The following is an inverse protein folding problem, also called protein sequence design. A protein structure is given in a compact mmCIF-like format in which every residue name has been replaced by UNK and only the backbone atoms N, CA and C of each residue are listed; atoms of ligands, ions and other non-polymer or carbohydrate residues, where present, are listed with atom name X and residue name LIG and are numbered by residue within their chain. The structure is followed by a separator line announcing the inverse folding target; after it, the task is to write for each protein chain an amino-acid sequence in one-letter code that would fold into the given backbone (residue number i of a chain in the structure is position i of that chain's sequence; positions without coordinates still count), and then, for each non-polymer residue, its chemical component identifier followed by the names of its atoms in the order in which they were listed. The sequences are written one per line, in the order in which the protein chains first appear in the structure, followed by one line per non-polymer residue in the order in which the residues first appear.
data_IF_430187199508
#
_entry.id   IF_430187199508
#
_cell.length_a   1.000
_cell.length_b   1.000
_cell.length_c   1.000
_cell.angle_alpha   90.00
_cell.angle_beta   90.00
_cell.angle_gamma   90.00
#
_symmetry.space_group_name_H-M   'P 1'
#
loop_
_entity.id
_entity.type
_entity.pdbx_description
1 polymer ?
#
# COMPACT_ATOMS: atom_id res chain seq x y z
N UNK A 1 -3.95 -5.67 -0.01
CA UNK A 1 -3.29 -4.58 0.13
C UNK A 1 -2.53 -3.94 1.34
N UNK A 2 -1.63 -3.79 1.64
CA UNK A 2 -0.62 -3.46 2.96
C UNK A 2 -1.17 -2.00 3.58
N UNK A 3 -0.98 -1.71 4.18
CA UNK A 3 -1.20 -0.35 4.99
C UNK A 3 -2.50 -0.08 5.68
N UNK A 4 -3.02 0.71 5.46
CA UNK A 4 -4.21 1.39 6.25
C UNK A 4 -5.42 1.82 5.50
N UNK A 5 -5.51 1.78 4.35
CA UNK A 5 -6.44 1.67 3.57
C UNK A 5 -7.32 0.67 3.32
N UNK A 6 -6.79 -0.43 3.65
CA UNK A 6 -8.25 -1.62 3.70
C UNK A 6 -8.64 -1.37 5.00
N UNK A 7 -7.61 -0.85 6.55
CA UNK A 7 -8.97 -0.90 7.42
C UNK A 7 -9.92 -0.09 7.12
N UNK A 8 -9.48 1.03 6.55
CA UNK A 8 -10.45 2.31 6.70
C UNK A 8 -11.47 1.88 5.90
N UNK A 9 -11.57 1.10 4.84
CA UNK A 9 -12.90 0.71 4.34
C UNK A 9 -13.96 0.04 4.88
N UNK A 10 -12.89 -0.63 5.64
CA UNK A 10 -13.75 -1.20 6.80
C UNK A 10 -14.36 -0.58 7.78
N UNK A 11 -13.63 0.58 8.30
CA UNK A 11 -14.58 1.31 8.91
C UNK A 11 -15.59 2.79 7.90
N UNK A 12 -15.44 2.60 6.82
CA UNK A 12 -16.55 3.24 6.43
C UNK A 12 -17.18 2.27 6.07
N UNK A 13 -17.51 0.76 6.55
CA UNK A 13 -18.61 -0.04 6.20
C UNK A 13 -18.46 -0.95 5.14
N UNK A 14 -17.68 -1.01 3.80
CA UNK A 14 -17.45 -1.42 3.09
C UNK A 14 -16.79 -3.06 3.16
N UNK A 15 -16.97 -3.96 2.89
CA UNK A 15 -16.23 -5.06 2.40
C UNK A 15 -15.42 -5.26 1.79
N UNK A 16 -15.71 -4.62 0.03
CA UNK A 16 -15.30 -4.99 -1.14
C UNK A 16 -15.88 -3.57 -2.08
N UNK A 17 -15.42 -2.93 -2.82
CA UNK A 17 -15.79 -2.28 -4.12
C UNK A 17 -15.26 -2.85 -5.16
N UNK A 18 -16.73 -3.20 -6.15
CA UNK A 18 -16.64 -3.47 -7.06
C UNK A 18 -17.35 -2.69 -8.30
N UNK A 19 -15.96 -2.46 -9.32
CA UNK A 19 -16.29 -1.28 -10.06
C UNK A 19 -16.43 -1.81 -11.43
N UNK A 20 -17.62 -1.44 -12.13
CA UNK A 20 -17.71 -1.95 -13.18
C UNK A 20 -18.07 -0.49 -14.45
N UNK A 21 -17.82 -0.87 -15.73
CA UNK A 21 -18.05 -0.06 -16.97
C UNK A 21 -16.74 1.24 -17.19
N UNK A 22 -16.45 2.46 -17.67
CA UNK A 22 -15.92 3.28 -17.66
C UNK A 22 -16.36 4.61 -17.40
N UNK A 23 -15.67 5.51 -16.87
CA UNK A 23 -16.23 7.01 -16.91
C UNK A 23 -15.58 7.48 -17.82
N UNK A 24 -16.31 8.37 -18.56
CA UNK A 24 -16.48 9.33 -20.09
C UNK A 24 -15.18 10.15 -19.84
N UNK A 25 -14.93 10.87 -18.53
CA UNK A 25 -13.66 11.44 -18.33
C UNK A 25 -12.86 10.92 -16.93
N UNK A 26 -11.81 11.10 -16.73
CA UNK A 26 -10.92 10.60 -15.33
C UNK A 26 -11.77 10.93 -14.08
N UNK A 27 -11.84 10.43 -13.62
CA UNK A 27 -12.43 10.74 -11.94
C UNK A 27 -11.89 10.05 -10.98
N UNK A 28 -12.25 10.16 -9.30
CA UNK A 28 -11.89 9.57 -8.56
C UNK A 28 -13.10 9.13 -7.88
N UNK A 29 -13.13 8.04 -6.97
CA UNK A 29 -14.15 7.44 -6.04
C UNK A 29 -13.78 8.26 -4.21
N UNK A 30 -14.51 8.95 -4.34
CA UNK A 30 -14.50 9.21 -2.76
C UNK A 30 -15.61 8.86 -1.92
N UNK A 31 -15.03 8.10 -0.74
CA UNK A 31 -16.10 7.62 0.26
C UNK A 31 -15.75 8.03 1.63
N UNK A 32 -16.61 9.11 2.17
CA UNK A 32 -16.05 9.72 3.33
C UNK A 32 -17.66 9.48 4.33
N UNK A 33 -17.47 8.98 5.36
CA UNK A 33 -18.62 9.37 6.11
C UNK A 33 -20.29 9.04 5.63
N UNK A 34 -19.85 7.35 5.40
CA UNK A 34 -20.95 6.92 4.58
C UNK A 34 -21.57 7.40 3.04
N UNK A 35 -20.59 8.76 2.88
CA UNK A 35 -21.17 9.31 1.59
C UNK A 35 -20.00 8.52 0.33
N UNK A 36 -20.51 7.99 -0.42
CA UNK A 36 -20.13 7.59 -1.95
C UNK A 36 -20.07 8.63 -3.56
N UNK A 37 -19.02 9.48 -3.79
CA UNK A 37 -19.05 9.99 -4.72
C UNK A 37 -18.31 9.83 -5.54
N UNK A 38 -18.75 9.85 -6.94
CA UNK A 38 -17.38 9.86 -8.16
C UNK A 38 -17.34 11.56 -8.55
N UNK A 39 -15.49 12.04 -8.41
CA UNK A 39 -15.53 13.48 -8.29
C UNK A 39 -14.31 13.60 -9.70
N UNK A 40 -15.08 14.41 -10.77
CA UNK A 40 -13.69 14.89 -11.78
C UNK A 40 -12.88 15.40 -11.15
N UNK A 41 -11.96 14.21 -12.06
CA UNK A 41 -10.39 14.41 -11.88
C UNK A 41 -9.20 14.73 -12.81
N UNK A 42 -9.83 15.30 -13.77
CA UNK A 42 -8.79 16.10 -14.92
C UNK A 42 -7.82 16.17 -14.41
N UNK A 43 -7.03 17.28 -13.33
CA UNK A 43 -5.93 17.89 -12.70
C UNK A 43 -5.20 16.57 -12.51
N UNK A 44 -5.64 15.36 -11.64
CA UNK A 44 -4.65 14.21 -11.12
C UNK A 44 -4.18 13.37 -12.19
N UNK A 45 -4.85 13.61 -13.43
CA UNK A 45 -4.42 12.29 -14.58
C UNK A 45 -3.30 13.11 -15.32
N UNK A 46 -1.94 12.06 -15.41
CA UNK A 46 -0.71 12.63 -15.50
C UNK A 46 0.15 12.63 -14.51
N UNK A 47 -0.31 13.22 -13.26
CA UNK A 47 0.44 12.38 -12.25
C UNK A 47 1.04 11.67 -11.51
N UNK A 48 2.15 11.27 -10.46
CA UNK A 48 2.48 10.45 -9.51
C UNK A 48 1.47 9.86 -8.48
N UNK A 49 1.49 8.27 -8.48
CA UNK A 49 0.63 8.20 -7.64
C UNK A 49 0.59 9.00 -5.88
N UNK A 50 2.18 9.63 -5.58
CA UNK A 50 2.30 10.13 -4.86
C UNK A 50 1.76 11.78 -4.31
N UNK A 51 1.79 12.32 -5.91
CA UNK A 51 1.49 13.51 -6.10
C UNK A 51 -0.27 13.74 -6.04
N UNK A 52 -0.82 12.48 -6.40
CA UNK A 52 -2.20 12.11 -6.72
C UNK A 52 -2.99 12.53 -5.17
N UNK A 53 -1.83 11.72 -4.52
CA UNK A 53 -2.28 11.32 -3.09
C UNK A 53 -2.05 12.82 -2.35
N UNK A 54 -1.10 13.58 -2.44
CA UNK A 54 -0.96 14.81 -2.20
C UNK A 54 -1.78 15.96 -1.93
N UNK A 55 -1.71 15.63 -3.59
CA UNK A 55 -3.17 16.83 -4.10
C UNK A 55 -4.66 16.70 -3.45
N UNK A 56 -5.04 15.10 -3.38
CA UNK A 56 -6.13 15.22 -3.08
C UNK A 56 -5.97 15.48 -1.37
N UNK A 57 -5.46 15.10 -0.72
CA UNK A 57 -5.49 15.45 0.31
C UNK A 57 -4.99 17.23 0.91
N UNK A 58 -4.70 17.89 -0.10
CA UNK A 58 -4.08 19.41 0.18
C UNK A 58 -5.53 20.03 -0.36
N UNK A 59 -6.73 18.90 -1.26
CA UNK A 59 -7.59 20.09 -1.58
C UNK A 59 -8.90 19.65 -0.79
N UNK A 60 -8.82 19.01 0.62
CA UNK A 60 -9.59 18.93 1.70
C UNK A 60 -9.36 19.95 2.90
N UNK A 61 -10.56 20.54 2.82
CA UNK A 61 -10.46 21.95 4.04
C UNK A 61 -10.19 21.52 4.94
N UNK A 62 -10.61 20.28 5.88
CA UNK A 62 -10.01 19.96 7.34
C UNK A 62 -8.49 18.78 7.26
N UNK A 63 -7.63 19.11 7.71
CA UNK A 63 -6.46 18.86 7.91
C UNK A 63 -6.51 17.09 8.72
N UNK A 64 -7.77 17.25 9.90
CA UNK A 64 -7.90 15.82 10.10
C UNK A 64 -8.44 14.86 9.34
N UNK A 65 -9.57 15.80 8.58
CA UNK A 65 -10.27 14.95 7.58
C UNK A 65 -8.74 14.15 6.64
N UNK A 66 -8.43 15.23 5.98
CA UNK A 66 -6.76 14.66 4.97
C UNK A 66 -6.06 13.82 6.21
N UNK A 67 -5.39 13.67 6.80
CA UNK A 67 -4.94 12.93 8.02
C UNK A 67 -5.63 11.52 7.97
N UNK A 68 -7.16 11.30 8.20
CA UNK A 68 -7.62 10.17 8.18
C UNK A 68 -8.00 9.83 7.02
N UNK A 69 -7.75 10.25 5.88
CA UNK A 69 -8.44 9.80 4.23
C UNK A 69 -7.09 9.28 3.87
N UNK A 70 -7.30 7.98 3.44
CA UNK A 70 -6.44 7.02 2.54
C UNK A 70 -6.91 7.18 1.03
N UNK A 71 -5.89 7.24 0.44
CA UNK A 71 -5.86 6.99 -1.10
C UNK A 71 -5.14 5.46 -1.83
N UNK A 72 -5.51 5.01 -2.28
CA UNK A 72 -5.38 4.34 -3.24
C UNK A 72 -5.54 5.05 -4.95
N UNK A 73 -4.40 5.10 -5.65
CA UNK A 73 -4.18 5.45 -6.83
C UNK A 73 -3.40 4.58 -8.05
N UNK A 74 -3.22 4.98 -9.11
CA UNK A 74 -2.67 4.72 -10.20
C UNK A 74 -2.11 5.93 -10.82
N UNK A 75 -0.59 5.86 -10.65
CA UNK A 75 0.31 6.38 -12.17
C UNK A 75 0.26 6.58 -13.20
N UNK A 76 1.12 7.12 -13.95
CA UNK A 76 0.88 7.13 -15.69
C UNK A 76 1.19 5.77 -16.35
N UNK A 77 1.62 4.80 -15.64
CA UNK A 77 2.15 3.31 -15.88
C UNK A 77 0.40 3.10 -16.22
N UNK A 78 -0.46 3.05 -15.09
CA UNK A 78 -1.80 2.90 -15.39
C UNK A 78 -2.48 3.20 -16.27
N UNK A 79 -2.56 4.60 -16.16
CA UNK A 79 -3.52 5.54 -16.90
C UNK A 79 -2.89 5.17 -18.47
N UNK A 80 -1.64 4.99 -18.98
CA UNK A 80 -1.29 4.54 -20.37
C UNK A 80 -1.41 2.61 -20.39
N UNK A 81 -1.87 2.32 -19.41
CA UNK A 81 -2.42 1.00 -20.00
C UNK A 81 -1.30 -0.69 -20.13
N UNK A 82 0.05 -0.16 -18.87
CA UNK A 82 0.69 -0.93 -19.21
C UNK A 82 1.02 -1.54 -18.50
N UNK A 83 1.02 -2.94 -19.03
CA UNK A 83 0.71 -4.41 -18.46
C UNK A 83 1.13 -4.82 -17.07
N UNK A 84 1.85 -4.50 -16.57
CA UNK A 84 2.48 -4.48 -15.21
C UNK A 84 2.22 -3.22 -14.68
N UNK A 85 0.98 -2.41 -14.85
CA UNK A 85 1.19 -1.07 -13.71
C UNK A 85 0.52 -1.83 -12.60
N UNK A 86 1.06 -1.01 -11.47
CA UNK A 86 0.43 -1.33 -10.08
C UNK A 86 -0.62 0.24 -9.72
N UNK A 87 -1.63 -0.53 -8.98
CA UNK A 87 -2.01 0.18 -7.65
C UNK A 87 -0.98 0.52 -6.75
N UNK A 88 -1.41 1.99 -5.96
CA UNK A 88 -0.19 2.13 -4.85
C UNK A 88 -1.41 2.87 -3.74
N UNK A 89 -0.95 2.41 -2.37
CA UNK A 89 -1.41 2.97 -1.80
C UNK A 89 -0.62 3.47 -0.49
N UNK A 90 -0.96 4.82 0.38
CA UNK A 90 -0.51 4.86 1.59
C UNK A 90 1.17 5.44 0.93
N UNK A 91 1.10 6.35 -0.37
CA UNK A 91 1.75 6.96 -0.44
C UNK A 91 3.07 6.26 -1.60
N UNK A 92 3.58 4.98 -0.86
CA UNK A 92 4.77 4.33 -1.52
C UNK A 92 4.55 2.57 -1.35
N UNK A 93 3.17 2.30 -0.86
CA UNK A 93 2.65 0.83 -0.82
C UNK A 93 2.44 0.32 -2.14
N UNK A 94 2.88 -0.35 -3.19
CA UNK A 94 2.76 -1.01 -4.43
C UNK A 94 1.67 -2.53 -3.77
N UNK A 95 0.32 -2.31 -4.47
CA UNK A 95 -0.43 -3.58 -4.69
C UNK A 95 -0.96 -3.95 -5.68
N UNK A 96 -0.51 -5.23 -5.75
CA UNK A 96 -0.78 -6.05 -7.35
C UNK A 96 0.21 -6.16 -8.12
N UNK A 97 0.69 -6.08 -9.50
CA UNK A 97 1.36 -6.80 -9.85
C UNK A 97 0.36 -8.03 -11.43
N UNK A 98 0.73 -7.81 -12.37
CA UNK A 98 -0.16 -8.53 -12.95
C UNK A 98 -1.15 -7.54 -13.47
N UNK A 99 -0.80 -6.70 -13.56
CA UNK A 99 -2.08 -5.13 -14.76
C UNK A 99 -3.10 -4.77 -14.12
N UNK A 100 -3.29 -5.06 -12.60
CA UNK A 100 -4.31 -4.18 -12.37
C UNK A 100 -4.57 -3.10 -11.76
N UNK A 101 -3.03 -1.60 -12.39
CA UNK A 101 -3.43 -0.64 -12.58
C UNK A 101 -3.30 -0.14 -14.15
N UNK A 102 -3.59 -1.32 -14.50
CA UNK A 102 -3.99 -0.89 -16.08
C UNK A 102 -5.14 -1.07 -16.60
N UNK A 103 -5.70 -2.09 -16.21
CA UNK A 103 -7.13 -2.38 -15.39
C UNK A 103 -7.82 -0.84 -15.04
N UNK A 104 -7.84 -0.69 -13.43
CA UNK A 104 -8.04 0.34 -12.88
C UNK A 104 -8.17 1.76 -14.09
N UNK A 105 -6.82 2.12 -15.00
CA UNK A 105 -6.88 3.22 -15.80
C UNK A 105 -7.91 3.00 -17.43
N UNK A 106 -7.99 1.82 -17.18
CA UNK A 106 -9.11 1.57 -18.51
C UNK A 106 -10.51 1.75 -18.53
N UNK A 107 -10.39 2.06 -16.95
CA UNK A 107 -12.35 2.30 -16.73
C UNK A 107 -11.78 4.28 -16.31
N UNK A 108 -10.93 5.04 -16.52
CA UNK A 108 -10.81 6.30 -16.72
C UNK A 108 -10.81 6.84 -14.52
N UNK A 109 -10.64 5.60 -14.38
CA UNK A 109 -10.49 5.77 -12.28
C UNK A 109 -9.09 5.90 -12.19
N UNK A 110 -8.80 7.22 -11.81
CA UNK A 110 -7.54 7.75 -10.94
C UNK A 110 -7.61 7.37 -9.81
N UNK A 111 -7.97 7.37 -8.56
CA UNK A 111 -8.03 7.27 -7.44
C UNK A 111 -9.19 6.56 -6.85
N UNK A 112 -9.28 5.93 -5.52
CA UNK A 112 -10.51 5.92 -4.99
C UNK A 112 -9.84 6.52 -3.53
N UNK A 113 -10.36 7.32 -2.70
CA UNK A 113 -10.31 7.83 -1.59
C UNK A 113 -11.48 7.48 -0.43
N UNK A 114 -10.54 6.95 0.63
CA UNK A 114 -11.53 6.63 1.87
C UNK A 114 -10.99 7.17 2.95
N UNK A 115 -12.28 7.34 3.52
CA UNK A 115 -12.36 7.32 4.84
C UNK A 115 -13.43 7.06 5.91
N UNK A 116 -13.33 6.54 7.26
CA UNK A 116 -14.14 5.77 7.82
C UNK A 116 -14.22 6.26 9.29
N UNK A 117 -15.07 6.45 10.02
CA UNK A 117 -15.44 6.54 11.06
C UNK A 117 -15.87 5.32 11.97
N UNK A 118 -16.33 4.39 11.78
CA UNK A 118 -17.01 3.79 11.91
C UNK A 118 -16.70 2.47 13.16
N UNK A 119 -17.00 2.29 14.32
CA UNK A 119 -16.70 1.31 15.02
C UNK A 119 -16.99 -0.36 14.42
N UNK A 120 -16.42 -1.17 14.43
CA UNK A 120 -16.39 -2.40 14.22
C UNK A 120 -16.86 -3.09 15.17
N UNK A 121 -17.66 -4.00 15.17
CA UNK A 121 -18.50 -5.07 15.94
C UNK A 121 -17.51 -6.47 15.59
N UNK A 122 -16.93 -7.06 16.53
CA UNK A 122 -16.66 -8.50 16.69
C UNK A 122 -17.78 -9.39 17.35
N UNK A 123 -17.75 -10.88 17.65
CA UNK A 123 -18.52 -11.85 18.19
C UNK A 123 -18.36 -11.67 19.38
N UNK A 124 -17.05 -11.63 19.54
CA UNK A 124 -16.22 -12.10 21.15
C UNK A 124 -15.20 -10.93 21.49
N UNK A 125 -15.77 -9.75 22.09
CA UNK A 125 -14.58 -9.08 22.34
C UNK A 125 -13.13 -8.97 22.97
N UNK A 126 -13.95 -9.87 24.42
CA UNK A 126 -12.92 -10.34 25.43
C UNK A 126 -11.97 -11.63 25.08
N UNK A 127 -12.61 -12.39 24.09
CA UNK A 127 -11.46 -13.35 23.28
C UNK A 127 -10.51 -13.00 22.08
N UNK A 128 -11.60 -12.35 21.17
CA UNK A 128 -10.13 -11.42 20.14
C UNK A 128 -9.02 -10.29 21.00
N UNK A 129 -9.38 -9.48 22.20
CA UNK A 129 -8.52 -9.51 22.85
C UNK A 129 -7.48 -10.32 23.46
N UNK A 130 -7.97 -11.15 23.46
CA UNK A 130 -7.01 -12.23 24.75
C UNK A 130 -6.03 -13.00 23.41
N UNK A 131 -6.94 -13.49 22.45
CA UNK A 131 -6.06 -14.09 21.09
C UNK A 131 -5.23 -13.33 20.72
N UNK A 132 -5.71 -12.26 19.93
CA UNK A 132 -4.43 -10.77 19.72
C UNK A 132 -3.35 -10.71 20.78
N UNK A 133 -3.44 -10.56 21.83
CA UNK A 133 -2.25 -10.10 22.55
C UNK A 133 -1.28 -11.50 22.74
N UNK A 134 -2.09 -12.78 22.81
CA UNK A 134 -1.27 -13.78 22.69
C UNK A 134 -0.43 -13.66 21.60
N UNK A 135 -1.41 -13.79 20.19
CA UNK A 135 -0.40 -13.20 19.16
C UNK A 135 1.08 -12.35 19.24
N UNK A 136 0.78 -11.40 19.54
CA UNK A 136 1.45 -10.35 19.65
C UNK A 136 3.10 -10.49 20.53
N UNK A 137 2.55 -11.68 22.07
CA UNK A 137 3.42 -11.70 22.67
C UNK A 137 4.28 -12.97 21.74
N UNK A 138 3.63 -13.75 20.93
CA UNK A 138 4.36 -14.73 20.21
C UNK A 138 5.68 -14.28 19.30
N UNK A 139 5.08 -13.45 18.33
CA UNK A 139 5.65 -12.04 17.31
C UNK A 139 7.07 -11.82 18.23
N UNK A 140 6.76 -10.87 19.11
CA UNK A 140 7.44 -10.39 20.13
C UNK A 140 8.55 -11.51 20.97
N UNK A 141 7.89 -12.91 20.98
CA UNK A 141 9.43 -13.38 21.19
C UNK A 141 10.07 -14.07 20.60
N UNK A 142 9.64 -14.23 19.17
CA UNK A 142 10.67 -14.78 18.13
C UNK A 142 11.66 -13.99 17.63
N UNK A 143 13.10 -14.42 18.15
CA UNK A 143 13.87 -13.04 17.36
C UNK A 143 14.20 -12.66 16.25
N UNK A 144 13.30 -13.58 15.13
CA UNK A 144 13.49 -13.42 13.88
C UNK A 144 12.06 -11.89 13.17
N UNK A 145 10.94 -11.94 14.06
CA UNK A 145 10.12 -11.38 14.08
C UNK A 145 10.55 -9.82 14.90
N UNK A 146 11.27 -9.81 15.97
CA UNK A 146 11.15 -8.90 17.01
C UNK A 146 12.62 -8.36 16.51
N UNK A 147 13.67 -8.84 16.42
CA UNK A 147 14.91 -7.81 15.50
C UNK A 147 15.06 -8.13 13.98
N UNK A 148 15.38 -8.89 13.28
CA UNK A 148 15.38 -9.26 12.13
C UNK A 148 14.87 -8.70 11.08
N UNK A 149 13.22 -8.43 11.04
CA UNK A 149 12.18 -7.95 10.01
C UNK A 149 11.87 -6.44 10.91
N UNK A 150 12.10 -6.18 12.27
CA UNK A 150 12.24 -4.76 12.75
C UNK A 150 13.37 -3.86 12.50
N UNK A 151 14.59 -4.47 12.05
CA UNK A 151 15.56 -3.68 11.79
C UNK A 151 15.43 -3.20 10.43
N UNK A 152 15.31 -4.24 9.61
CA UNK A 152 16.16 -4.36 7.81
C UNK A 152 14.09 -4.18 7.53
N UNK A 153 13.25 -4.20 7.64
CA UNK A 153 12.35 -4.64 6.71
C UNK A 153 12.20 -6.30 6.45
N UNK A 154 11.80 -6.36 4.88
CA UNK A 154 11.77 -7.33 3.97
C UNK A 154 13.34 -7.39 2.95
N UNK A 155 13.87 -6.31 3.52
CA UNK A 155 15.43 -6.40 2.70
C UNK A 155 16.39 -7.25 3.68
N UNK A 156 16.14 -7.68 4.65
CA UNK A 156 17.02 -8.94 5.16
C UNK A 156 17.34 -10.17 4.49
N UNK A 157 15.90 -10.14 3.39
CA UNK A 157 15.40 -11.40 2.62
C UNK A 157 16.84 -11.62 1.28
N UNK A 158 17.31 -10.31 1.31
CA UNK A 158 18.79 -10.49 -0.14
C UNK A 158 20.08 -11.01 0.54
N UNK A 159 20.41 -10.94 2.05
CA UNK A 159 21.26 -11.70 2.64
C UNK A 159 21.05 -12.61 2.74
N UNK A 160 20.08 -13.45 2.92
CA UNK A 160 19.34 -14.64 3.39
C UNK A 160 20.06 -15.45 2.02
N UNK A 161 18.68 -14.85 0.74
CA UNK A 161 19.20 -15.52 -0.40
C UNK A 161 20.58 -15.40 -0.82
N UNK A 162 21.41 -14.95 -0.52
CA UNK A 162 22.58 -14.82 -0.62
C UNK A 162 23.32 -16.38 -0.44
N UNK A 163 23.24 -16.24 0.95
CA UNK A 163 23.61 -17.34 2.13
C UNK A 163 22.95 -18.88 1.43
N UNK A 164 21.76 -18.81 1.20
CA UNK A 164 21.50 -19.80 0.19
C UNK A 164 22.05 -19.98 -0.75
N UNK A 165 22.30 -19.34 -1.69
CA UNK A 165 22.79 -19.41 -2.86
C UNK A 165 21.24 -19.24 -4.10
N UNK A 166 20.02 -18.63 -4.04
CA UNK A 166 19.37 -18.20 -4.41
C UNK A 166 19.16 -17.06 -4.49
N UNK A 167 19.89 -16.07 -4.62
CA UNK A 167 19.95 -14.62 -4.77
C UNK A 167 19.71 -14.38 -6.60
N UNK A 168 19.11 -14.31 -7.32
CA UNK A 168 18.56 -14.33 -8.79
C UNK A 168 19.87 -13.17 -9.12
N UNK A 169 20.63 -13.10 -9.91
CA UNK A 169 21.54 -12.48 -10.66
C UNK A 169 21.14 -13.08 -12.50
N UNK A 170 21.26 -11.76 -13.42
CA UNK A 170 21.23 -11.83 -14.74
C UNK A 170 20.16 -12.56 -15.20
N UNK A 171 18.94 -12.10 -15.10
CA UNK A 171 17.83 -12.85 -15.79
C UNK A 171 17.47 -13.82 -14.83
N UNK A 172 18.01 -14.96 -13.71
CA UNK A 172 17.88 -15.59 -12.57
C UNK A 172 18.69 -17.10 -13.74
N UNK A 173 19.82 -16.22 -14.45
CA UNK A 173 20.99 -17.12 -15.22
C UNK A 173 22.03 -18.04 -14.11
N UNK A 174 22.40 -17.08 -13.20
CA UNK A 174 22.76 -17.54 -11.62
C UNK A 174 22.36 -17.18 -10.69
N UNK A 175 22.65 -17.39 -9.30
CA UNK A 175 22.25 -18.19 -8.24
C UNK A 175 23.36 -17.46 -7.18
N UNK A 176 23.93 -16.03 -7.75
CA UNK A 176 25.38 -15.74 -6.48
C UNK A 176 25.41 -13.95 -6.78
N UNK A 177 24.88 -13.26 -6.25
CA UNK A 177 25.93 -11.92 -6.54
C UNK A 177 26.07 -11.37 -5.12
N UNK A 178 27.38 -10.87 -5.33
CA UNK A 178 27.87 -9.54 -4.31
C UNK A 178 26.86 -9.10 -3.70
N UNK A 179 27.25 -8.68 -2.12
CA UNK A 179 26.39 -8.28 -1.54
C UNK A 179 26.68 -6.67 -1.35
N UNK A 180 27.87 -6.14 -1.45
CA UNK A 180 28.69 -5.23 -1.36
C UNK A 180 27.63 -3.95 -1.02
N UNK A 181 27.01 -3.65 -2.30
CA UNK A 181 26.16 -2.77 -2.65
C UNK A 181 24.57 -3.18 -2.48
N UNK A 182 24.16 -4.14 -2.22
CA UNK A 182 22.63 -4.87 -2.02
C UNK A 182 22.51 -5.40 -0.67
N UNK A 183 23.30 -5.08 0.04
CA UNK A 183 22.77 -6.04 1.98
C UNK A 183 22.43 -5.41 2.42
N UNK A 184 21.98 -5.72 3.48
CA UNK A 184 21.95 -4.59 4.68
C UNK A 184 22.48 -4.09 5.26
N UNK A 185 24.21 -4.02 5.40
CA UNK A 185 24.70 -2.94 5.82
C UNK A 185 25.40 -2.38 4.94
N UNK A 186 25.19 -2.17 3.49
CA UNK A 186 24.88 -0.95 2.31
C UNK A 186 23.37 -0.33 2.65
N UNK A 187 22.68 -0.97 3.11
CA UNK A 187 21.17 -0.23 3.10
C UNK A 187 21.52 1.05 4.43
N UNK A 188 22.13 0.47 5.16
CA UNK A 188 22.52 0.90 6.58
C UNK A 188 23.55 2.35 6.75
N UNK A 189 24.54 2.31 5.85
CA UNK A 189 25.51 3.27 5.30
C UNK A 189 24.59 4.25 4.51
N UNK A 190 23.81 3.62 3.34
CA UNK A 190 23.44 4.90 2.88
C UNK A 190 22.02 5.78 3.06
N UNK A 191 21.22 5.13 4.01
CA UNK A 191 20.23 5.35 4.20
C UNK A 191 20.10 5.60 6.06
N UNK A 192 19.08 6.68 6.25
CA UNK A 192 18.69 6.44 8.01
C UNK A 192 17.65 5.82 7.88
N UNK A 193 17.47 4.43 8.83
CA UNK A 193 16.47 3.52 8.86
C UNK A 193 15.99 3.86 9.66
N UNK A 194 14.30 4.23 9.71
CA UNK A 194 13.70 4.02 10.65
C UNK A 194 12.58 3.34 10.49
N UNK A 195 11.84 2.39 11.39
CA UNK A 195 10.80 2.10 11.46
C UNK A 195 9.49 2.88 11.64
N UNK A 196 8.63 3.64 10.84
CA UNK A 196 7.59 3.91 11.47
C UNK A 196 6.28 2.54 12.06
N UNK A 197 6.75 2.25 13.11
CA UNK A 197 6.14 1.28 13.87
C UNK A 197 4.61 1.27 13.87
#
# INVERSE_FOLDING_TARGET
MRGHFGAEMKYAGFDAIIIEGRAEAPVILSISDGSVRLLAAPEYWGRSTSETEDMFKESLEDQWVARETFVASIGPAGEKLVPLANIVNDRFLPVGGAGTGAVMGSKNLKAVAVRGKRSLKVADGNRFVQVVNTMINKLNSAPFTSQSMTQWGSAFLVGLCHQKGILPKDNFQHSCATLKNIGTQALEKAFALSSRG
#
